data_IF_658892650967
#
_entry.id   IF_658892650967
#
_cell.length_a   1.000
_cell.length_b   1.000
_cell.length_c   1.000
_cell.angle_alpha   90.00
_cell.angle_beta   90.00
_cell.angle_gamma   90.00
#
_symmetry.space_group_name_H-M   'P 1'
#
loop_
_entity.id
_entity.type
_entity.pdbx_description
1 polymer ?
#
# COMPACT_ATOMS: atom_id res chain seq x y z
N UNK A 1 0.38 -19.02 7.70
CA UNK A 1 -0.68 -18.47 7.61
C UNK A 1 -1.83 -18.66 7.15
N UNK A 2 -3.17 -19.27 7.76
CA UNK A 2 -4.20 -19.40 6.74
C UNK A 2 -4.92 -17.86 7.17
N UNK A 3 -5.24 -17.50 6.08
CA UNK A 3 -6.60 -16.61 5.35
C UNK A 3 -6.76 -17.06 3.96
N UNK A 4 -8.40 -16.72 3.55
CA UNK A 4 -8.65 -16.37 2.08
C UNK A 4 -7.83 -15.97 1.34
N UNK A 5 -7.28 -16.54 0.40
CA UNK A 5 -6.27 -15.88 -0.83
C UNK A 5 -7.28 -16.01 -2.16
N UNK A 6 -7.12 -15.27 -3.25
CA UNK A 6 -7.44 -15.11 -3.88
C UNK A 6 -8.55 -13.93 -4.13
N UNK A 7 -9.84 -13.89 -4.92
CA UNK A 7 -10.73 -12.44 -5.38
C UNK A 7 -12.24 -12.82 -4.95
N UNK A 8 -12.27 -11.61 -3.94
CA UNK A 8 -12.95 -11.41 -3.08
C UNK A 8 -14.24 -10.59 -2.66
N UNK A 9 -15.01 -10.69 -3.10
CA UNK A 9 -16.09 -9.51 -3.56
C UNK A 9 -16.56 -9.05 -1.43
N UNK A 10 -15.85 -7.95 -1.57
CA UNK A 10 -16.05 -7.35 -0.38
C UNK A 10 -17.27 -6.77 0.49
N UNK A 11 -18.31 -5.78 -0.94
CA UNK A 11 -18.94 -5.41 -0.75
C UNK A 11 -19.98 -5.63 -2.32
N UNK A 12 -21.03 -4.82 -2.53
CA UNK A 12 -21.74 -5.21 -4.33
C UNK A 12 -20.41 -4.31 -5.12
N UNK A 13 -20.15 -5.03 -6.27
CA UNK A 13 -19.49 -4.59 -7.21
C UNK A 13 -17.79 -4.34 -6.96
N UNK A 14 -17.93 -4.64 -5.42
CA UNK A 14 -15.97 -4.21 -4.71
C UNK A 14 -15.32 -5.16 -4.30
N UNK A 15 -14.32 -5.31 -5.30
CA UNK A 15 -13.39 -6.70 -5.02
C UNK A 15 -12.10 -6.06 -4.48
N UNK A 16 -12.03 -7.28 -3.85
CA UNK A 16 -10.35 -7.49 -3.31
C UNK A 16 -9.51 -8.41 -3.76
N UNK A 17 -8.29 -8.46 -4.48
CA UNK A 17 -7.65 -9.56 -4.85
C UNK A 17 -6.41 -9.42 -3.86
N UNK A 18 -6.73 -10.76 -2.89
CA UNK A 18 -5.62 -11.02 -1.85
C UNK A 18 -4.79 -11.78 -1.96
N UNK A 19 -3.40 -11.83 -1.96
CA UNK A 19 -2.57 -12.88 -2.42
C UNK A 19 -1.46 -13.07 -1.28
N UNK A 20 -1.95 -14.39 -1.64
CA UNK A 20 -0.74 -15.55 -0.77
C UNK A 20 0.51 -15.35 -0.20
N UNK A 21 1.08 -15.41 1.22
CA UNK A 21 2.13 -15.02 1.92
C UNK A 21 2.24 -13.30 2.33
N UNK A 22 1.28 -12.85 2.56
CA UNK A 22 1.25 -11.25 2.50
C UNK A 22 1.93 -10.82 1.32
N UNK A 23 1.45 -11.09 0.02
CA UNK A 23 2.51 -10.43 -0.98
C UNK A 23 1.03 -9.42 -1.17
N UNK A 24 1.63 -8.45 -2.21
CA UNK A 24 1.02 -7.08 -2.55
C UNK A 24 -0.84 -7.58 -3.02
N UNK A 25 -1.70 -6.82 -2.22
CA UNK A 25 -3.07 -6.62 -2.70
C UNK A 25 -3.12 -5.97 -3.99
N UNK A 26 -4.53 -6.00 -4.82
CA UNK A 26 -4.69 -5.22 -5.75
C UNK A 26 -6.34 -5.20 -5.36
N UNK A 27 -7.28 -3.99 -6.25
CA UNK A 27 -8.65 -4.26 -6.14
C UNK A 27 -9.26 -3.88 -7.07
N UNK A 28 -10.28 -3.68 -7.49
CA UNK A 28 -11.20 -3.29 -8.19
C UNK A 28 -12.63 -3.17 -7.99
N UNK A 29 -13.50 -1.40 -8.93
CA UNK A 29 -14.45 -1.41 -7.97
C UNK A 29 -15.04 -1.51 -9.48
N UNK A 30 -16.56 -1.73 -9.46
CA UNK A 30 -17.18 -1.98 -10.86
C UNK A 30 -18.86 -1.46 -10.54
N UNK A 31 -18.65 -0.21 -11.53
CA UNK A 31 -19.81 0.78 -11.78
C UNK A 31 -20.78 0.85 -12.40
N UNK A 32 -21.84 1.73 -13.14
CA UNK A 32 -22.31 1.70 -13.98
C UNK A 32 -21.61 1.61 -15.04
N UNK A 33 -20.75 3.07 -15.30
CA UNK A 33 -20.04 3.12 -16.35
C UNK A 33 -18.66 2.54 -16.52
N UNK A 34 -18.40 1.62 -15.93
CA UNK A 34 -17.09 0.73 -16.06
C UNK A 34 -16.52 0.58 -14.85
N UNK A 35 -15.25 0.22 -14.73
CA UNK A 35 -14.38 -0.67 -13.54
C UNK A 35 -13.38 0.85 -13.78
N UNK A 36 -13.07 1.15 -12.12
CA UNK A 36 -11.81 1.33 -11.27
C UNK A 36 -10.50 0.07 -11.07
N UNK A 37 -9.55 0.09 -11.25
CA UNK A 37 -8.88 -1.13 -10.87
C UNK A 37 -7.56 0.09 -9.54
N UNK A 38 -7.23 -0.69 -8.39
CA UNK A 38 -6.41 -0.44 -7.48
C UNK A 38 -5.62 -1.07 -7.40
N UNK A 39 -4.39 -0.32 -7.56
CA UNK A 39 -3.00 -1.01 -7.69
C UNK A 39 -3.00 -2.32 -8.74
N UNK A 40 -1.60 -2.05 -9.76
CA UNK A 40 -1.11 -2.94 -10.72
C UNK A 40 -0.52 -4.11 -10.23
N UNK A 41 0.03 -4.26 -9.43
CA UNK A 41 1.03 -5.31 -8.71
C UNK A 41 2.12 -5.27 -9.90
N UNK A 42 3.26 -5.90 -8.91
CA UNK A 42 4.71 -5.96 -9.41
C UNK A 42 5.17 -6.38 -10.63
N UNK A 43 4.21 -7.12 -11.25
CA UNK A 43 4.91 -8.18 -12.40
C UNK A 43 3.75 -7.84 -13.39
N UNK A 44 4.74 -8.44 -14.81
CA UNK A 44 3.47 -8.57 -16.19
C UNK A 44 2.82 -9.70 -15.88
N UNK A 45 2.79 -10.81 -15.06
CA UNK A 45 2.10 -11.74 -14.92
C UNK A 45 1.38 -11.52 -13.83
N UNK A 46 1.39 -10.73 -12.94
CA UNK A 46 0.43 -10.61 -11.93
C UNK A 46 -0.49 -9.41 -12.37
N UNK A 47 -0.25 -8.68 -12.89
CA UNK A 47 -0.89 -7.55 -14.07
C UNK A 47 -1.97 -8.16 -14.98
N UNK A 48 -1.26 -9.61 -15.50
CA UNK A 48 -2.11 -9.67 -16.72
C UNK A 48 -3.46 -10.51 -15.85
N UNK A 49 -2.71 -11.50 -14.98
CA UNK A 49 -3.93 -11.96 -13.93
C UNK A 49 -4.74 -11.48 -13.31
N UNK A 50 -4.68 -9.89 -13.08
CA UNK A 50 -5.40 -8.73 -12.42
C UNK A 50 -6.71 -8.84 -13.91
N UNK A 51 -6.31 -8.70 -14.55
CA UNK A 51 -6.52 -8.09 -16.10
C UNK A 51 -7.86 -9.22 -15.92
N UNK A 52 -7.42 -10.33 -16.32
CA UNK A 52 -7.97 -11.58 -16.58
C UNK A 52 -9.07 -11.67 -15.34
N UNK A 53 -8.91 -11.39 -14.13
CA UNK A 53 -10.21 -11.64 -13.43
C UNK A 53 -10.88 -10.34 -13.46
N UNK A 54 -10.44 -8.96 -13.81
CA UNK A 54 -11.30 -7.78 -13.57
C UNK A 54 -12.36 -8.51 -15.18
N UNK A 55 -12.19 -8.76 -16.00
CA UNK A 55 -12.51 -9.42 -17.08
C UNK A 55 -13.67 -10.42 -17.05
N UNK A 56 -13.56 -11.62 -16.18
CA UNK A 56 -14.39 -12.64 -15.31
C UNK A 56 -15.54 -12.27 -14.80
N UNK A 57 -15.37 -11.21 -14.29
CA UNK A 57 -16.59 -10.21 -13.47
C UNK A 57 -16.89 -9.64 -14.24
N UNK A 58 -16.11 -8.53 -15.24
CA UNK A 58 -17.56 -7.98 -15.65
C UNK A 58 -16.86 -7.90 -17.50
N UNK A 59 -17.64 -7.00 -18.26
CA UNK A 59 -17.04 -6.99 -19.51
C UNK A 59 -16.96 -5.41 -19.62
N UNK A 60 -17.30 -4.49 -18.74
CA UNK A 60 -17.22 -2.97 -18.84
C UNK A 60 -15.66 -2.56 -18.80
N UNK A 61 -15.40 -1.48 -19.75
CA UNK A 61 -14.46 -1.02 -19.70
C UNK A 61 -13.77 -0.42 -18.28
N UNK A 62 -12.12 -0.57 -18.42
CA UNK A 62 -11.69 -0.17 -17.04
C UNK A 62 -11.45 1.07 -17.85
N UNK A 63 -12.15 2.60 -16.66
CA UNK A 63 -11.89 4.14 -16.47
C UNK A 63 -10.94 4.47 -16.17
N UNK A 64 -10.17 3.85 -15.23
CA UNK A 64 -9.02 4.64 -14.31
C UNK A 64 -8.26 3.12 -13.27
N UNK A 65 -7.37 3.46 -13.55
CA UNK A 65 -6.39 2.84 -12.63
C UNK A 65 -6.05 3.89 -11.31
N UNK A 66 -6.08 3.73 -10.67
CA UNK A 66 -5.54 4.14 -9.25
C UNK A 66 -4.22 3.62 -8.59
N UNK A 67 -3.39 4.42 -8.24
CA UNK A 67 -2.18 4.34 -7.51
C UNK A 67 -2.32 4.38 -6.33
N UNK A 68 -1.82 3.60 -5.58
CA UNK A 68 -2.39 3.92 -3.85
C UNK A 68 -0.79 4.78 -3.27
N UNK A 69 0.44 4.06 -3.69
CA UNK A 69 1.90 4.86 -3.49
C UNK A 69 2.67 4.56 -4.63
N UNK A 70 3.97 4.84 -4.69
CA UNK A 70 4.58 4.84 -5.91
C UNK A 70 5.77 2.99 -5.74
N UNK A 71 5.38 2.69 -4.65
CA UNK A 71 6.71 1.17 -4.66
C UNK A 71 6.12 -0.33 -5.72
N UNK A 72 6.99 -0.13 -5.73
CA UNK A 72 7.21 -1.23 -7.65
C UNK A 72 6.17 -2.23 -7.12
N UNK A 73 5.89 -3.14 -5.83
CA UNK A 73 4.45 -3.72 -6.13
C UNK A 73 3.40 -3.40 -6.36
N UNK A 74 3.62 -2.60 -6.65
CA UNK A 74 1.95 -1.38 -6.35
C UNK A 74 1.66 -0.80 -7.86
N UNK A 75 2.91 -0.58 -8.63
CA UNK A 75 2.28 0.22 -10.08
C UNK A 75 3.56 -0.36 -10.58
N UNK A 76 4.35 -1.34 -11.03
CA UNK A 76 4.75 -1.94 -11.99
C UNK A 76 4.04 -2.44 -12.95
N UNK A 77 2.61 -2.90 -12.84
CA UNK A 77 1.81 -2.87 -13.66
C UNK A 77 1.09 -2.29 -14.50
N UNK A 78 1.64 -0.66 -14.40
CA UNK A 78 0.66 0.09 -15.16
C UNK A 78 0.74 -0.11 -16.34
N UNK A 79 2.04 -0.33 -16.90
CA UNK A 79 2.15 -0.20 -18.38
C UNK A 79 0.84 -1.16 -19.33
N UNK A 80 0.58 -2.41 -18.33
CA UNK A 80 -0.41 -3.43 -19.02
C UNK A 80 -1.72 -2.79 -18.84
N UNK A 81 -2.27 -1.79 -18.26
CA UNK A 81 -3.66 -0.78 -18.13
C UNK A 81 -3.50 0.13 -19.16
N UNK A 82 -2.19 0.59 -20.14
CA UNK A 82 -2.41 1.76 -21.35
C UNK A 82 -3.56 1.08 -22.20
N UNK A 83 -4.15 2.54 -22.67
CA UNK A 83 -4.15 3.87 -22.61
C UNK A 83 -5.28 4.16 -21.46
N UNK A 84 -5.55 3.50 -20.67
CA UNK A 84 -6.28 3.85 -19.47
C UNK A 84 -5.83 4.82 -18.84
N UNK A 85 -6.32 6.16 -18.45
CA UNK A 85 -6.02 7.09 -17.27
C UNK A 85 -5.37 6.45 -16.07
N UNK A 86 -4.23 7.01 -15.39
CA UNK A 86 -3.09 6.41 -14.31
C UNK A 86 -3.62 7.64 -13.05
N UNK A 87 -4.27 7.56 -12.33
CA UNK A 87 -4.38 8.56 -11.07
C UNK A 87 -3.59 8.14 -9.68
N UNK A 88 -3.33 9.03 -9.29
CA UNK A 88 -2.14 8.95 -8.09
C UNK A 88 -2.02 10.14 -6.87
N UNK A 89 -1.52 10.71 -5.99
CA UNK A 89 -1.24 11.47 -5.44
C UNK A 89 0.36 12.03 -6.66
N UNK A 90 0.59 13.53 -6.38
CA UNK A 90 1.62 14.35 -7.48
C UNK A 90 2.79 13.93 -6.96
N UNK A 91 2.96 13.51 -5.59
CA UNK A 91 4.30 12.76 -4.63
C UNK A 91 4.05 11.27 -5.34
N UNK A 92 3.13 10.45 -5.77
CA UNK A 92 3.45 9.49 -6.39
C UNK A 92 4.12 9.41 -8.18
N UNK A 93 3.64 10.26 -8.33
CA UNK A 93 4.07 10.94 -9.52
C UNK A 93 5.55 10.92 -9.69
N UNK A 94 6.04 12.08 -8.39
CA UNK A 94 7.47 12.46 -8.67
C UNK A 94 8.35 12.00 -7.99
N UNK A 95 8.01 10.72 -7.17
CA UNK A 95 8.82 9.52 -6.85
C UNK A 95 8.92 8.95 -7.63
N UNK A 96 7.96 8.24 -8.80
CA UNK A 96 8.24 7.65 -9.54
C UNK A 96 9.54 8.18 -10.96
N UNK A 97 8.91 9.39 -11.17
CA UNK A 97 9.71 10.04 -11.53
C UNK A 97 11.09 10.09 -11.38
N UNK A 98 11.95 10.48 -10.30
CA UNK A 98 13.19 10.51 -9.58
C UNK A 98 13.72 9.57 -8.83
N UNK A 99 12.78 8.88 -8.33
CA UNK A 99 13.84 7.14 -7.63
C UNK A 99 13.00 6.71 -8.38
N UNK A 100 13.05 6.25 -9.79
CA UNK A 100 12.73 5.13 -10.58
C UNK A 100 14.13 4.27 -10.22
N UNK A 101 15.20 4.55 -10.13
CA UNK A 101 16.24 3.52 -10.53
C UNK A 101 16.39 2.80 -8.91
N UNK A 102 16.51 3.66 -7.86
CA UNK A 102 16.70 3.03 -6.77
C UNK A 102 15.57 2.08 -6.01
N UNK A 103 14.01 2.66 -6.46
CA UNK A 103 13.07 1.59 -6.69
C UNK A 103 13.27 0.22 -7.10
N UNK A 104 13.63 0.23 -8.24
CA UNK A 104 13.45 -0.77 -9.31
C UNK A 104 14.56 -1.54 -8.80
N UNK A 105 16.06 -1.24 -8.76
CA UNK A 105 17.10 -1.90 -8.19
C UNK A 105 16.73 -2.51 -6.68
N UNK A 106 15.81 -2.22 -6.00
CA UNK A 106 15.41 -2.95 -4.55
C UNK A 106 14.92 -4.45 -5.42
N UNK A 107 13.91 -4.31 -6.13
CA UNK A 107 13.35 -5.08 -6.69
C UNK A 107 14.35 -6.19 -7.55
N UNK A 108 15.36 -5.60 -8.01
CA UNK A 108 16.51 -5.88 -9.43
C UNK A 108 17.15 -7.38 -8.38
N UNK A 109 17.42 -6.87 -6.95
CA UNK A 109 18.22 -7.75 -6.35
C UNK A 109 17.92 -9.06 -6.01
N UNK A 110 16.83 -9.02 -6.29
CA UNK A 110 15.72 -10.66 -6.00
C UNK A 110 15.94 -11.25 -7.22
N UNK A 111 16.83 -12.03 -7.71
CA UNK A 111 17.01 -13.04 -8.98
C UNK A 111 15.99 -13.72 -9.42
N UNK A 112 15.18 -14.26 -8.91
CA UNK A 112 14.08 -14.99 -9.25
C UNK A 112 12.62 -14.03 -10.04
N UNK A 113 12.77 -12.45 -10.18
CA UNK A 113 11.99 -11.61 -10.13
C UNK A 113 12.49 -11.05 -11.25
N UNK A 114 13.97 -11.44 -11.88
CA UNK A 114 14.30 -10.49 -12.79
C UNK A 114 13.72 -11.13 -14.27
N UNK A 115 13.26 -11.98 -14.82
CA UNK A 115 13.23 -12.20 -15.80
C UNK A 115 11.53 -11.19 -16.16
N UNK A 116 10.70 -11.47 -15.37
CA UNK A 116 9.81 -10.50 -14.76
C UNK A 116 10.05 -9.18 -14.84
N UNK A 117 10.73 -8.43 -14.06
CA UNK A 117 11.39 -7.31 -13.80
C UNK A 117 12.42 -6.44 -15.29
N UNK A 118 12.74 -7.48 -15.66
CA UNK A 118 13.38 -6.98 -17.02
C UNK A 118 12.28 -6.57 -18.41
N UNK A 119 11.03 -6.94 -18.12
CA UNK A 119 9.91 -6.53 -19.32
C UNK A 119 8.82 -5.62 -18.84
N UNK A 120 9.56 -4.59 -17.41
CA UNK A 120 8.67 -3.36 -17.04
C UNK A 120 8.97 -2.23 -17.54
N UNK A 121 8.78 -1.58 -17.97
CA UNK A 121 8.24 0.12 -18.55
C UNK A 121 8.18 1.15 -17.63
N UNK A 122 8.82 2.08 -16.89
CA UNK A 122 8.45 2.84 -16.32
C UNK A 122 7.21 3.61 -16.95
N UNK A 123 6.02 3.82 -15.99
CA UNK A 123 4.97 3.89 -16.44
C UNK A 123 3.77 4.95 -15.02
N UNK A 124 4.11 5.95 -15.41
CA UNK A 124 3.57 6.84 -13.87
C UNK A 124 2.46 7.70 -14.18
N UNK A 125 1.71 8.04 -13.00
CA UNK A 125 0.41 8.70 -13.32
C UNK A 125 0.23 9.78 -13.91
N UNK A 126 -0.66 9.79 -14.95
CA UNK A 126 -0.96 10.66 -15.89
C UNK A 126 -2.32 11.82 -15.20
N UNK A 127 -2.73 11.54 -14.45
CA UNK A 127 -4.19 12.44 -13.58
C UNK A 127 -3.58 12.35 -12.15
N UNK A 128 -3.04 13.59 -11.60
CA UNK A 128 -2.63 13.62 -9.73
C UNK A 128 -3.23 14.69 -9.33
N UNK A 129 -3.38 14.58 -8.25
CA UNK A 129 -4.57 15.47 -6.97
C UNK A 129 -2.99 16.20 -5.98
N UNK A 130 -3.57 16.48 -4.94
CA UNK A 130 -2.56 17.33 -4.06
C UNK A 130 -3.25 16.87 -2.88
N UNK A 131 -4.73 16.82 -2.54
CA UNK A 131 -5.27 16.87 -1.23
C UNK A 131 -6.60 15.91 -1.16
N UNK A 132 -7.76 16.27 -2.32
CA UNK A 132 -8.72 14.74 -2.68
C UNK A 132 -9.27 15.21 -3.01
N UNK A 133 -10.10 14.27 -4.28
CA UNK A 133 -10.49 13.75 -5.78
C UNK A 133 -11.65 12.95 -5.29
N UNK A 134 -12.62 12.92 -6.33
CA UNK A 134 -13.56 12.48 -6.02
C UNK A 134 -13.79 11.45 -7.32
N UNK A 135 -14.06 10.51 -7.84
CA UNK A 135 -14.35 10.10 -9.30
C UNK A 135 -15.57 9.42 -9.11
N UNK A 136 -16.00 9.48 -9.91
CA UNK A 136 -18.08 9.07 -10.21
C UNK A 136 -17.88 7.95 -11.31
N UNK A 137 -18.65 6.90 -11.10
CA UNK A 137 -18.57 5.63 -11.69
C UNK A 137 -20.76 5.44 -12.05
N UNK A 138 -21.05 6.42 -12.56
CA UNK A 138 -22.49 6.75 -12.51
C UNK A 138 -22.92 7.54 -11.64
N UNK A 139 -23.80 6.40 -9.95
CA UNK A 139 -24.01 7.24 -8.95
C UNK A 139 -22.80 6.85 -7.92
N UNK A 140 -22.27 6.18 -8.45
CA UNK A 140 -21.16 5.30 -7.18
C UNK A 140 -19.95 6.15 -6.84
N UNK A 141 -19.63 6.90 -5.95
CA UNK A 141 -18.96 7.47 -5.81
C UNK A 141 -17.23 7.06 -5.07
N UNK A 142 -16.33 7.52 -5.37
CA UNK A 142 -15.17 6.92 -5.02
C UNK A 142 -14.44 8.07 -4.50
N UNK A 143 -13.82 8.26 -2.87
CA UNK A 143 -13.16 9.42 -2.43
C UNK A 143 -11.88 9.15 -2.65
N UNK A 144 -10.79 9.92 -3.00
CA UNK A 144 -9.29 9.73 -3.30
C UNK A 144 -8.81 10.75 -1.63
N UNK A 145 -8.06 10.36 -1.01
CA UNK A 145 -7.33 11.56 -0.57
C UNK A 145 -6.29 11.45 0.38
N UNK A 146 -5.47 12.55 0.49
CA UNK A 146 -3.84 12.57 0.91
C UNK A 146 -4.07 13.05 2.41
N UNK A 147 -3.32 12.59 3.74
CA UNK A 147 -3.09 12.84 4.64
C UNK A 147 -2.07 13.35 5.19
N UNK A 148 -0.77 12.96 4.47
CA UNK A 148 0.43 13.57 5.04
C UNK A 148 1.17 12.39 4.36
N UNK A 149 3.07 12.57 4.39
CA UNK A 149 3.48 11.28 4.41
C UNK A 149 3.45 9.99 5.31
N UNK A 150 3.46 9.27 5.17
CA UNK A 150 3.53 8.01 6.21
C UNK A 150 4.22 6.61 5.75
N UNK A 151 3.94 5.79 5.08
CA UNK A 151 4.92 4.67 4.81
C UNK A 151 5.64 5.09 3.19
N UNK A 152 5.02 5.71 2.39
CA UNK A 152 5.48 6.54 1.72
C UNK A 152 5.44 8.15 1.89
N UNK A 153 6.05 8.67 0.57
CA UNK A 153 5.51 10.26 0.41
C UNK A 153 4.26 10.45 -0.42
N UNK A 154 3.78 9.65 -0.84
CA UNK A 154 2.32 9.05 -1.57
C UNK A 154 1.27 8.61 -1.03
N UNK A 155 1.20 8.26 -0.23
CA UNK A 155 0.23 6.83 0.34
C UNK A 155 -1.20 8.10 0.36
N UNK A 156 -2.35 7.37 -0.46
CA UNK A 156 -3.44 7.44 -0.64
C UNK A 156 -4.41 6.76 0.27
N UNK A 157 -5.91 7.40 0.42
CA UNK A 157 -6.28 6.32 1.13
C UNK A 157 -7.94 6.30 -0.45
N UNK A 158 -8.16 5.54 -0.28
CA UNK A 158 -9.50 5.18 -1.39
C UNK A 158 -11.13 5.05 -0.76
N UNK A 159 -11.92 5.73 -0.12
CA UNK A 159 -12.78 5.53 0.34
C UNK A 159 -14.09 5.35 -0.51
N UNK A 160 -15.27 4.77 0.00
CA UNK A 160 -16.31 4.17 -0.81
C UNK A 160 -17.06 4.35 0.29
N UNK A 161 -18.36 5.39 0.08
CA UNK A 161 -18.81 6.20 1.17
C UNK A 161 -19.92 5.06 1.60
N UNK A 162 -20.74 4.67 0.58
CA UNK A 162 -22.24 3.93 0.60
C UNK A 162 -21.75 2.67 1.09
N UNK A 163 -21.00 1.98 0.63
CA UNK A 163 -20.58 0.36 1.19
C UNK A 163 -19.29 0.30 2.35
N UNK A 164 -18.79 1.69 2.62
CA UNK A 164 -18.60 1.48 3.90
C UNK A 164 -16.78 0.89 3.63
N UNK A 165 -16.40 0.74 2.73
CA UNK A 165 -15.24 0.31 2.44
C UNK A 165 -13.91 1.47 2.13
N UNK A 166 -12.82 1.10 2.65
CA UNK A 166 -11.49 1.62 2.35
C UNK A 166 -10.30 0.89 2.53
N UNK A 167 -9.76 1.27 0.78
CA UNK A 167 -8.47 0.37 0.34
C UNK A 167 -7.45 1.93 0.87
N UNK A 168 -6.70 0.95 1.98
CA UNK A 168 -5.73 2.27 2.52
C UNK A 168 -4.15 1.65 2.05
N UNK A 169 -3.31 1.11 0.72
CA UNK A 169 -2.29 0.44 0.26
C UNK A 169 -1.50 0.25 1.82
N UNK A 170 -0.17 0.60 1.41
CA UNK A 170 0.60 0.41 2.86
C UNK A 170 0.42 1.08 3.89
N UNK A 171 -0.29 2.10 4.25
CA UNK A 171 -0.58 2.46 5.12
C UNK A 171 -0.90 2.10 6.30
N UNK A 172 -1.29 0.55 5.92
CA UNK A 172 -1.44 -0.47 6.80
C UNK A 172 -1.55 -2.03 6.23
N UNK A 173 -0.91 -2.81 7.08
CA UNK A 173 -0.58 -3.87 6.51
C UNK A 173 -1.20 -5.19 7.67
N UNK A 174 -1.24 -5.97 7.55
CA UNK A 174 -2.31 -7.24 8.30
C UNK A 174 -1.59 -8.64 7.88
N UNK A 175 -1.26 -9.11 9.63
CA UNK A 175 -0.38 -10.31 9.74
C UNK A 175 1.43 -10.34 9.12
N UNK A 176 1.42 -9.22 8.70
CA UNK A 176 2.92 -8.71 8.07
C UNK A 176 3.93 -7.60 8.91
N UNK A 177 5.01 -7.63 8.91
CA UNK A 177 5.32 -6.24 9.42
C UNK A 177 5.74 -5.52 8.05
N UNK A 178 5.41 -4.01 8.34
CA UNK A 178 5.12 -3.24 6.89
C UNK A 178 6.61 -3.02 6.41
N UNK A 179 6.88 -2.68 5.02
CA UNK A 179 8.47 -2.34 4.51
C UNK A 179 8.35 -1.14 5.02
N UNK A 180 9.98 -0.89 5.02
CA UNK A 180 10.40 0.97 5.76
C UNK A 180 11.16 1.15 4.92
N UNK A 181 11.07 1.26 3.47
CA UNK A 181 12.19 1.41 2.42
C UNK A 181 12.30 3.29 2.11
N UNK A 182 11.23 3.94 2.65
CA UNK A 182 10.72 5.22 2.76
C UNK A 182 9.86 6.07 4.03
N UNK A 183 9.37 4.95 4.32
CA UNK A 183 8.97 5.39 5.65
C UNK A 183 9.02 6.33 6.90
N UNK A 184 8.32 7.20 7.11
CA UNK A 184 8.35 8.08 8.22
C UNK A 184 7.81 8.10 9.26
N UNK A 185 8.53 6.90 10.29
CA UNK A 185 7.27 6.36 11.41
C UNK A 185 6.55 7.65 12.29
N UNK A 186 6.76 8.12 12.53
CA UNK A 186 6.38 9.67 13.50
C UNK A 186 5.43 10.13 12.62
N UNK A 187 5.36 10.54 11.38
CA UNK A 187 4.62 10.96 10.75
C UNK A 187 3.02 10.06 10.30
N UNK A 188 3.78 8.50 9.71
CA UNK A 188 2.78 7.96 9.57
C UNK A 188 2.07 7.61 11.18
N UNK A 189 2.48 7.10 12.10
CA UNK A 189 1.43 7.32 13.23
C UNK A 189 0.26 8.32 13.74
N UNK A 190 0.67 9.61 12.67
CA UNK A 190 -0.30 10.31 13.15
C UNK A 190 -1.57 10.87 11.67
N UNK A 191 -1.15 10.05 10.87
CA UNK A 191 -1.72 9.86 9.50
C UNK A 191 -2.79 8.68 9.67
N UNK A 192 -2.31 7.42 10.26
CA UNK A 192 -3.30 6.26 11.14
C UNK A 192 -4.43 6.81 12.02
N UNK A 193 -3.87 8.13 13.09
CA UNK A 193 -4.88 8.67 13.67
C UNK A 193 -5.85 9.16 12.86
N UNK A 194 -5.87 10.19 11.89
CA UNK A 194 -6.60 10.47 11.32
C UNK A 194 -7.54 9.25 10.21
N UNK A 195 -7.32 8.45 9.94
CA UNK A 195 -7.44 7.08 8.75
C UNK A 195 -8.67 7.12 10.07
N UNK A 196 -8.52 6.29 11.05
CA UNK A 196 -9.16 5.88 12.18
C UNK A 196 -10.22 6.81 12.45
N UNK A 197 -10.54 8.15 11.79
CA UNK A 197 -11.74 8.64 12.15
C UNK A 197 -12.38 8.51 10.80
N UNK A 198 -12.66 7.76 9.72
CA UNK A 198 -13.29 7.39 8.40
C UNK A 198 -14.01 6.19 9.45
N UNK A 199 -15.60 6.48 8.93
CA UNK A 199 -16.68 5.52 9.12
C UNK A 199 -16.62 4.67 8.14
N UNK A 200 -15.76 3.59 8.48
CA UNK A 200 -15.53 2.30 7.78
C UNK A 200 -15.68 0.68 8.42
N UNK A 201 -16.83 -0.09 7.61
CA UNK A 201 -16.89 -1.84 8.07
C UNK A 201 -15.89 -2.43 7.78
N UNK A 202 -15.12 -2.28 6.34
CA UNK A 202 -13.96 -3.37 5.95
C UNK A 202 -13.23 -2.91 5.27
N UNK A 203 -11.60 -2.84 5.85
CA UNK A 203 -10.74 -2.13 5.22
C UNK A 203 -9.59 -3.17 4.39
N UNK A 204 -9.25 -2.77 3.28
CA UNK A 204 -8.53 -3.59 2.40
C UNK A 204 -6.94 -3.24 2.59
N UNK A 205 -6.05 -3.72 3.11
CA UNK A 205 -4.47 -3.20 3.26
C UNK A 205 -3.98 -3.71 1.98
N UNK A 206 -2.73 -2.91 1.82
CA UNK A 206 -1.70 -3.35 0.56
C UNK A 206 -1.27 -4.43 0.91
N UNK A 207 -0.61 -5.31 2.11
CA UNK A 207 -0.21 -6.60 2.14
C UNK A 207 -1.73 -7.61 3.31
N UNK A 208 -1.47 -8.78 3.29
CA UNK A 208 -2.30 -9.50 4.07
C UNK A 208 -3.74 -9.50 4.03
N UNK A 209 -4.43 -10.38 4.72
CA UNK A 209 -5.70 -10.44 4.69
C UNK A 209 -6.73 -9.01 4.95
N UNK A 210 -7.84 -9.11 4.18
CA UNK A 210 -8.77 -8.22 4.64
C UNK A 210 -9.31 -8.34 5.68
N UNK A 211 -9.46 -6.27 6.34
CA UNK A 211 -10.18 -7.10 8.10
C UNK A 211 -11.18 -5.41 7.96
N UNK A 212 -11.37 -5.01 9.53
CA UNK A 212 -12.01 -4.69 9.97
C UNK A 212 -11.44 -3.15 10.56
N UNK A 213 -12.37 -2.29 11.33
CA UNK A 213 -11.46 -1.02 12.56
C UNK A 213 -10.52 -1.98 13.15
N UNK A 214 -11.07 -3.35 13.63
CA UNK A 214 -10.03 -4.02 15.16
C UNK A 214 -8.54 -4.54 14.28
N UNK A 215 -8.11 -4.90 13.27
CA UNK A 215 -7.16 -5.08 12.46
C UNK A 215 -6.45 -3.91 12.47
N UNK A 216 -7.27 -2.90 11.96
CA UNK A 216 -6.13 -1.58 11.36
C UNK A 216 -6.16 -1.19 12.70
N UNK A 217 -6.75 -1.04 13.61
CA UNK A 217 -6.75 -0.03 15.25
C UNK A 217 -4.79 -1.22 15.90
N UNK A 218 -5.38 -2.98 15.86
CA UNK A 218 -3.97 -3.45 15.81
C UNK A 218 -2.89 -2.65 15.52
N UNK A 219 -2.61 -2.99 13.94
CA UNK A 219 -1.81 -2.48 13.30
C UNK A 219 -1.08 -1.08 13.47
N UNK A 220 -2.05 -0.51 13.83
CA UNK A 220 -1.87 1.03 14.24
C UNK A 220 -0.94 1.26 15.75
N UNK A 221 -1.84 0.39 16.62
CA UNK A 221 -1.18 0.30 18.04
C UNK A 221 0.42 -0.29 18.00
N UNK A 222 0.68 -1.61 16.80
CA UNK A 222 1.52 -1.87 16.56
C UNK A 222 2.91 -0.98 16.53
N UNK A 223 2.67 -0.33 15.44
CA UNK A 223 3.45 0.87 14.64
C UNK A 223 4.15 1.83 15.55
N UNK A 224 2.24 2.27 16.65
CA UNK A 224 3.03 3.33 17.42
C UNK A 224 3.80 2.79 18.81
N UNK A 225 3.57 1.11 19.03
CA UNK A 225 4.60 0.94 20.04
C UNK A 225 6.13 0.72 19.66
N UNK A 226 6.38 -0.10 18.00
CA UNK A 226 7.30 0.25 17.83
C UNK A 226 8.41 1.45 17.73
N UNK A 227 7.54 2.79 17.29
CA UNK A 227 7.84 3.87 17.08
C UNK A 227 8.54 4.28 18.72
N UNK A 228 7.62 4.07 19.87
CA UNK A 228 7.93 4.33 20.89
C UNK A 228 9.28 3.63 21.23
N UNK A 229 9.59 2.32 21.58
CA UNK A 229 10.53 1.84 21.63
C UNK A 229 11.55 2.48 20.74
N UNK A 230 11.93 2.31 19.87
CA UNK A 230 12.76 2.91 19.06
C UNK A 230 13.42 4.27 19.17
N UNK A 231 12.13 5.04 19.58
CA UNK A 231 12.63 6.27 20.12
C UNK A 231 13.12 6.62 21.71
N UNK A 232 12.21 5.46 22.30
CA UNK A 232 13.46 5.34 24.06
C UNK A 232 14.81 4.78 23.82
N UNK A 233 14.99 4.31 22.25
CA UNK A 233 16.18 3.55 22.07
C UNK A 233 16.84 4.38 21.82
N UNK A 234 17.02 5.55 20.99
CA UNK A 234 17.04 6.91 20.70
C UNK A 234 17.81 7.84 21.34
N UNK A 235 16.54 7.96 22.22
CA UNK A 235 17.44 9.49 23.09
C UNK A 235 17.63 8.46 23.83
N UNK A 236 17.84 7.15 24.61
CA UNK A 236 18.83 6.41 25.36
C UNK A 236 20.25 6.51 24.45
N UNK A 237 20.61 6.88 23.57
CA UNK A 237 21.96 6.79 22.71
C UNK A 237 22.26 5.59 22.53
N UNK A 238 21.19 4.80 22.45
CA UNK A 238 21.66 3.66 21.81
C UNK A 238 22.15 3.54 20.17
N UNK A 239 23.03 2.40 19.74
CA UNK A 239 22.79 2.75 18.09
C UNK A 239 22.03 1.78 17.66
N UNK A 240 21.93 1.87 16.41
CA UNK A 240 20.78 1.44 15.37
C UNK A 240 20.82 -0.49 15.53
N UNK A 241 21.78 -1.06 15.69
CA UNK A 241 22.33 -2.37 16.33
C UNK A 241 21.61 -2.59 17.67
N UNK A 242 22.03 -2.24 18.13
CA UNK A 242 21.37 -2.06 19.64
C UNK A 242 20.21 -2.11 20.16
N UNK A 243 19.31 -1.04 19.37
CA UNK A 243 18.03 -0.77 19.48
C UNK A 243 17.16 -1.64 18.36
N UNK A 244 17.87 -2.54 17.39
CA UNK A 244 17.06 -3.64 16.77
C UNK A 244 17.00 -4.86 17.56
N UNK A 245 17.97 -5.16 18.79
CA UNK A 245 18.12 -6.20 19.61
C UNK A 245 17.27 -6.18 20.91
N UNK A 246 16.74 -4.81 21.53
CA UNK A 246 16.00 -4.23 22.71
C UNK A 246 14.84 -4.16 22.36
N UNK A 247 14.27 -4.19 21.25
CA UNK A 247 12.84 -3.87 20.80
C UNK A 247 12.17 -5.02 21.13
N UNK A 248 10.89 -5.33 22.18
CA UNK A 248 10.09 -6.41 22.08
C UNK A 248 9.01 -6.35 21.10
N UNK A 249 9.47 -7.47 20.10
CA UNK A 249 8.58 -8.16 18.99
C UNK A 249 8.03 -9.05 19.24
N UNK A 250 7.47 -9.26 20.22
CA UNK A 250 6.53 -10.59 21.05
C UNK A 250 5.10 -10.51 20.64
N UNK A 251 4.79 -9.60 20.13
CA UNK A 251 3.45 -9.02 19.15
C UNK A 251 3.23 -9.54 17.99
N UNK A 252 4.56 -9.53 17.24
CA UNK A 252 4.57 -9.88 15.85
C UNK A 252 5.02 -11.81 16.04
N UNK A 253 4.63 -12.16 16.79
CA UNK A 253 4.78 -13.61 16.72
C UNK A 253 4.04 -13.87 15.72
N UNK A 254 4.31 -14.74 14.64
CA UNK A 254 3.83 -15.58 13.54
C UNK A 254 3.48 -14.55 12.67
N UNK A 255 4.05 -13.23 12.88
CA UNK A 255 3.54 -11.99 11.36
C UNK A 255 4.83 -12.66 10.25
N UNK A 256 4.63 -12.60 9.17
CA UNK A 256 5.34 -12.39 8.06
C UNK A 256 6.54 -11.18 8.11
N UNK A 257 7.62 -11.59 7.38
CA UNK A 257 8.42 -10.90 7.22
C UNK A 257 9.16 -9.64 9.05
N UNK A 258 9.07 -11.04 9.85
CA UNK A 258 10.00 -10.48 10.78
C UNK A 258 11.90 -9.67 10.43
N UNK A 259 12.58 -10.24 9.35
CA UNK A 259 13.50 -9.59 9.35
C UNK A 259 13.86 -8.33 8.52
N UNK A 260 12.64 -7.80 8.87
CA UNK A 260 12.43 -6.22 7.99
C UNK A 260 12.79 -5.60 9.93
N UNK A 261 13.05 -5.65 10.76
CA UNK A 261 13.31 -4.83 12.45
C UNK A 261 14.16 -3.76 11.95
N UNK A 262 15.71 -4.36 11.39
CA UNK A 262 16.61 -3.74 11.62
C UNK A 262 16.41 -2.09 10.13
N UNK A 263 15.41 -2.71 9.38
CA UNK A 263 15.20 -1.66 8.26
C UNK A 263 14.63 -0.54 8.87
N UNK A 264 13.45 -1.09 10.16
CA UNK A 264 12.55 0.00 10.52
C UNK A 264 13.47 0.58 11.54
N UNK A 265 14.16 0.24 12.24
CA UNK A 265 15.10 0.81 13.12
C UNK A 265 16.15 2.03 12.55
N UNK A 266 16.40 1.74 11.38
CA UNK A 266 17.59 2.22 10.07
C UNK A 266 16.50 3.77 10.07
N UNK A 267 15.25 3.49 9.94
CA UNK A 267 14.54 4.43 9.20
C UNK A 267 13.82 5.43 10.24
N UNK A 268 13.42 5.02 11.32
CA UNK A 268 13.10 5.74 12.19
C UNK A 268 14.27 6.54 12.67
N UNK A 269 15.76 6.15 12.88
CA UNK A 269 16.77 6.80 13.14
C UNK A 269 17.01 8.02 12.75
N UNK A 270 16.91 7.46 11.03
CA UNK A 270 17.09 8.81 10.17
C UNK A 270 15.85 9.80 10.24
N UNK A 271 14.90 9.68 10.39
CA UNK A 271 13.42 10.39 10.72
C UNK A 271 13.77 11.49 11.69
N UNK A 272 14.11 10.56 12.92
CA UNK A 272 14.72 11.61 14.20
C UNK A 272 15.78 12.26 14.24
N UNK A 273 16.57 11.92 13.20
CA UNK A 273 18.00 13.18 13.03
C UNK A 273 17.46 13.81 11.78
N UNK A 274 16.11 14.29 11.17
CA UNK A 274 16.15 14.75 9.70
C UNK A 274 16.75 14.36 8.51
N UNK A 275 16.83 13.29 8.68
CA UNK A 275 17.89 12.96 7.90
C UNK A 275 16.73 12.09 6.04
N UNK A 276 15.50 12.41 6.63
CA UNK A 276 14.99 11.82 5.58
C UNK A 276 14.25 13.20 4.55
#
# INVERSE_FOLDING_TARGET
>A
MDYESGVIEIAEGVYAWINENCATNAGFIVGEEGVVVIDTLMTPSLAGSLMTVVRDVTQKPIRYVINTHFHGDHVYGNQYFLPTPIVGHENCKFDLDTKWDSNFNRYWSREALRPELSRIVKTTPDVTFNDKMSIWLGSREIQLSFHGRAHSNSDILLYLPEEKVLFVGDLAVNKTLPAFPDGHITDWVSVLEQVDKVDTDTIVPGHGPVGTNAEFNEAKGHLNLLNTQIKSAFDNAATEDEASKILDVGIYSGFANQDRIPQIVEMAYKAYRNEL
#
